data_IF_105066726951
#
_entry.id   IF_105066726951
#
_cell.length_a   1.000
_cell.length_b   1.000
_cell.length_c   1.000
_cell.angle_alpha   90.00
_cell.angle_beta   90.00
_cell.angle_gamma   90.00
#
_symmetry.space_group_name_H-M   'P 1'
#
loop_
_entity.id
_entity.type
_entity.pdbx_description
1 polymer ?
#
# COMPACT_ATOMS: atom_id res chain seq x y z
N UNK A 1 -33.96 -12.61 30.51
CA UNK A 1 -32.73 -13.28 30.19
C UNK A 1 -31.44 -13.13 31.21
N UNK A 2 -30.89 -14.50 31.50
CA UNK A 2 -29.45 -13.71 32.09
C UNK A 2 -28.69 -12.16 31.99
N UNK A 3 -28.19 -12.08 33.19
CA UNK A 3 -27.74 -10.79 33.32
C UNK A 3 -25.92 -11.43 33.83
N UNK A 4 -25.44 -11.25 32.19
CA UNK A 4 -24.21 -11.75 31.92
C UNK A 4 -22.89 -10.43 31.82
N UNK A 5 -21.99 -10.36 32.81
CA UNK A 5 -21.14 -9.54 32.45
C UNK A 5 -19.49 -9.84 32.67
N UNK A 6 -19.04 -9.90 31.77
CA UNK A 6 -17.96 -10.95 31.64
C UNK A 6 -16.61 -9.80 31.89
N UNK A 7 -15.64 -9.59 31.76
CA UNK A 7 -14.48 -9.22 32.00
C UNK A 7 -13.23 -9.87 31.33
N UNK A 8 -12.82 -9.72 29.78
CA UNK A 8 -11.91 -10.22 29.38
C UNK A 8 -10.92 -9.21 29.19
N UNK A 9 -9.87 -9.88 30.39
CA UNK A 9 -8.18 -9.52 29.87
C UNK A 9 -7.40 -10.16 29.05
N UNK A 10 -7.00 -9.43 28.26
CA UNK A 10 -6.22 -10.19 27.05
C UNK A 10 -4.70 -10.88 27.22
N UNK A 11 -4.39 -10.06 28.42
CA UNK A 11 -3.02 -10.56 29.20
C UNK A 11 -2.04 -9.96 28.17
N UNK A 12 -0.75 -10.93 28.22
CA UNK A 12 0.68 -10.19 27.23
C UNK A 12 0.65 -10.91 26.05
N UNK A 13 0.28 -12.05 26.48
CA UNK A 13 0.66 -13.07 25.19
C UNK A 13 -0.90 -13.70 24.26
N UNK A 14 -1.55 -12.99 24.30
CA UNK A 14 -2.69 -12.83 23.20
C UNK A 14 -2.45 -12.97 21.67
N UNK A 15 -1.93 -14.24 20.64
CA UNK A 15 -2.00 -13.61 19.53
C UNK A 15 -3.34 -14.18 17.96
N UNK A 16 -3.71 -13.08 17.83
CA UNK A 16 -4.11 -13.11 16.76
C UNK A 16 -3.39 -13.51 15.18
N UNK A 17 -4.23 -14.39 14.70
CA UNK A 17 -3.66 -14.54 13.36
C UNK A 17 -4.88 -14.97 12.52
N UNK A 18 -4.97 -14.44 11.21
CA UNK A 18 -5.53 -14.52 10.34
C UNK A 18 -5.96 -13.43 8.88
N UNK A 19 -6.80 -13.46 7.84
CA UNK A 19 -6.74 -12.94 6.62
C UNK A 19 -5.27 -11.97 6.80
N UNK A 20 -4.39 -12.83 6.58
CA UNK A 20 -3.55 -12.12 6.25
C UNK A 20 -2.82 -11.32 7.77
N UNK A 21 -3.10 -11.11 8.76
CA UNK A 21 -2.42 -10.61 9.39
C UNK A 21 -1.94 -11.66 10.65
N UNK A 22 -0.81 -11.31 11.54
CA UNK A 22 -0.42 -11.77 12.53
C UNK A 22 0.33 -10.91 13.78
N UNK A 23 -0.77 -10.75 14.55
CA UNK A 23 -0.33 -9.66 15.78
C UNK A 23 -0.76 -10.55 17.06
N UNK A 24 0.07 -9.60 18.12
CA UNK A 24 0.46 -9.69 19.20
C UNK A 24 -0.90 -8.69 20.20
N UNK A 25 -2.22 -9.45 21.03
CA UNK A 25 -3.37 -7.98 21.34
C UNK A 25 -2.86 -8.29 23.04
N UNK A 26 -3.19 -7.04 23.48
CA UNK A 26 -3.37 -6.61 24.90
C UNK A 26 -4.53 -5.64 24.88
N UNK A 27 -4.88 -5.64 25.80
CA UNK A 27 -6.13 -4.27 26.59
C UNK A 27 -7.32 -6.10 27.29
N UNK A 28 -8.28 -4.93 27.37
CA UNK A 28 -9.28 -5.47 28.55
C UNK A 28 -10.70 -5.02 27.61
N UNK A 29 -11.62 -5.83 27.85
CA UNK A 29 -12.74 -5.94 27.15
C UNK A 29 -13.85 -6.09 28.20
N UNK A 30 -14.98 -5.23 28.60
CA UNK A 30 -16.33 -5.99 29.22
C UNK A 30 -17.25 -6.03 28.40
N UNK A 31 -18.36 -7.73 28.29
CA UNK A 31 -18.93 -7.93 27.39
C UNK A 31 -20.30 -8.19 27.95
N UNK A 32 -21.13 -7.51 28.18
CA UNK A 32 -22.24 -7.28 28.77
C UNK A 32 -23.46 -7.53 28.35
N UNK A 33 -24.21 -8.98 28.50
CA UNK A 33 -25.88 -8.96 27.55
C UNK A 33 -26.82 -7.50 27.61
N UNK A 34 -27.51 -8.00 26.93
CA UNK A 34 -28.43 -6.79 26.60
C UNK A 34 -30.36 -7.21 27.93
N UNK A 35 -30.78 -6.21 28.06
CA UNK A 35 -31.76 -6.11 28.88
C UNK A 35 -32.85 -6.66 27.92
N UNK A 36 -32.58 -6.67 26.87
CA UNK A 36 -34.00 -6.82 25.63
C UNK A 36 -33.51 -8.35 25.53
N UNK A 37 -34.82 -8.93 25.30
CA UNK A 37 -34.60 -10.78 25.12
C UNK A 37 -34.09 -10.67 23.60
N UNK A 38 -33.07 -11.47 23.68
CA UNK A 38 -32.63 -11.53 21.68
C UNK A 38 -31.95 -10.45 21.32
N UNK A 39 -31.84 -9.17 22.06
CA UNK A 39 -31.22 -8.36 21.70
C UNK A 39 -29.53 -8.74 21.72
N UNK A 40 -28.37 -8.23 20.73
CA UNK A 40 -27.18 -8.70 20.80
C UNK A 40 -26.29 -7.92 22.26
N UNK A 41 -24.98 -8.42 22.16
CA UNK A 41 -24.19 -8.37 23.96
C UNK A 41 -23.77 -7.12 23.51
N UNK A 42 -23.93 -5.96 24.09
CA UNK A 42 -23.06 -5.33 24.27
C UNK A 42 -21.31 -5.27 24.60
N UNK A 43 -19.89 -4.66 23.95
CA UNK A 43 -19.47 -4.88 24.21
C UNK A 43 -18.51 -3.36 24.28
N UNK A 44 -17.48 -3.23 25.72
CA UNK A 44 -16.89 -1.80 26.10
C UNK A 44 -15.49 -2.32 26.47
N UNK A 45 -14.99 -1.34 25.54
CA UNK A 45 -12.88 -1.82 26.11
C UNK A 45 -12.11 -0.84 25.12
N UNK A 46 -10.75 -1.67 25.16
CA UNK A 46 -9.85 -1.11 24.13
C UNK A 46 -8.88 -2.47 24.13
N UNK A 47 -8.74 -2.47 23.12
CA UNK A 47 -7.57 -3.65 22.24
C UNK A 47 -6.71 -2.62 21.69
N UNK A 48 -5.14 -3.07 22.13
CA UNK A 48 -4.11 -2.57 21.50
C UNK A 48 -3.46 -3.88 21.08
N UNK A 49 -2.49 -3.33 19.71
CA UNK A 49 -1.47 -4.46 19.20
C UNK A 49 -0.50 -3.41 19.70
N UNK A 50 0.28 -4.97 20.36
CA UNK A 50 2.15 -4.64 20.17
C UNK A 50 2.85 -4.39 19.27
N UNK A 51 3.00 -6.16 18.75
CA UNK A 51 3.43 -6.33 17.68
C UNK A 51 2.49 -6.89 16.63
N UNK A 52 2.81 -6.49 15.38
CA UNK A 52 1.98 -6.71 14.57
C UNK A 52 2.26 -6.58 12.77
N UNK A 53 2.19 -7.80 11.84
CA UNK A 53 2.35 -7.70 10.62
C UNK A 53 1.42 -8.26 9.80
N UNK A 54 1.46 -7.42 8.89
CA UNK A 54 0.09 -7.56 7.60
C UNK A 54 0.66 -8.35 6.18
N UNK A 55 0.37 -9.26 6.11
CA UNK A 55 0.76 -9.48 4.41
C UNK A 55 -0.76 -9.51 3.56
N UNK A 56 -0.43 -8.72 2.64
CA UNK A 56 -1.47 -8.48 1.40
C UNK A 56 -0.58 -8.10 0.15
N UNK A 57 -1.28 -8.77 -0.91
CA UNK A 57 -0.94 -8.36 -2.42
C UNK A 57 0.53 -8.93 -2.58
N UNK A 58 1.13 -9.21 -2.14
CA UNK A 58 2.46 -9.53 -2.17
C UNK A 58 3.54 -8.42 -1.22
N UNK A 59 3.18 -8.15 -0.36
CA UNK A 59 3.29 -6.94 0.44
C UNK A 59 3.47 -6.96 2.09
N UNK A 60 4.25 -6.91 2.80
CA UNK A 60 4.74 -7.10 4.22
C UNK A 60 4.46 -5.15 4.71
N UNK A 61 3.89 -5.28 5.81
CA UNK A 61 3.70 -4.08 6.21
C UNK A 61 3.83 -4.73 7.59
N UNK A 62 4.29 -3.44 8.60
CA UNK A 62 4.91 -4.40 10.42
C UNK A 62 3.55 -3.20 10.73
N UNK A 63 2.49 -3.34 11.36
CA UNK A 63 1.81 -2.81 12.21
C UNK A 63 2.49 -1.69 13.37
N UNK A 64 2.01 -0.65 13.35
CA UNK A 64 3.40 0.46 14.36
C UNK A 64 2.42 0.81 15.28
N UNK A 65 0.83 1.33 14.79
CA UNK A 65 -0.06 1.67 16.01
C UNK A 65 -1.34 0.62 15.20
N UNK A 66 -2.34 -0.24 16.91
CA UNK A 66 -3.35 -0.66 16.18
C UNK A 66 -4.25 -0.52 17.58
N UNK A 67 -4.98 0.23 17.00
CA UNK A 67 -6.16 0.76 18.35
C UNK A 67 -7.64 0.35 17.72
N UNK A 68 -8.04 -0.90 18.43
CA UNK A 68 -9.64 -0.87 18.25
C UNK A 68 -10.27 -1.09 19.44
N UNK A 69 -11.01 0.07 19.44
CA UNK A 69 -12.28 0.64 20.53
C UNK A 69 -13.67 -0.08 20.49
N UNK A 70 -14.03 -0.46 21.22
CA UNK A 70 -15.45 -0.92 21.74
C UNK A 70 -16.33 -0.08 22.20
N UNK A 71 -17.44 0.40 22.27
CA UNK A 71 -18.04 1.49 22.60
C UNK A 71 -19.73 1.28 22.55
N UNK A 72 -19.99 -0.28 22.99
CA UNK A 72 -21.36 -0.99 22.16
C UNK A 72 -21.42 -1.95 21.51
N UNK A 73 -21.56 -1.85 20.43
CA UNK A 73 -21.96 -2.76 19.29
C UNK A 73 -20.97 -3.82 19.09
N UNK A 74 -20.57 -4.76 19.36
CA UNK A 74 -19.54 -5.98 19.15
C UNK A 74 -18.98 -6.12 17.83
N UNK A 75 -19.68 -5.88 17.10
CA UNK A 75 -19.30 -6.45 15.33
C UNK A 75 -19.18 -4.90 14.72
N UNK A 76 -18.99 -3.61 15.32
CA UNK A 76 -19.00 -2.25 14.76
C UNK A 76 -17.98 -1.61 15.57
N UNK A 77 -16.99 -1.90 16.17
CA UNK A 77 -15.66 -1.21 16.93
C UNK A 77 -15.18 -0.38 15.94
N UNK A 78 -14.56 0.87 16.45
CA UNK A 78 -13.70 1.82 16.18
C UNK A 78 -12.30 1.32 16.18
N UNK A 79 -12.10 1.54 14.53
CA UNK A 79 -10.14 1.14 14.46
C UNK A 79 -9.52 2.83 14.20
N UNK A 80 -8.30 2.91 14.43
CA UNK A 80 -7.33 3.54 14.44
C UNK A 80 -5.70 2.76 14.20
N UNK A 81 -5.60 2.14 12.82
CA UNK A 81 -4.23 1.49 12.36
C UNK A 81 -3.62 2.15 11.35
N UNK A 82 -2.22 1.92 12.19
CA UNK A 82 -1.12 2.59 11.52
C UNK A 82 -0.47 1.01 11.19
N UNK A 83 -0.10 0.90 9.81
CA UNK A 83 0.96 -0.02 9.23
C UNK A 83 1.74 0.39 8.11
N UNK A 84 3.22 0.15 8.48
CA UNK A 84 4.17 0.84 7.60
C UNK A 84 5.32 -0.21 6.89
N UNK A 85 5.57 0.24 5.90
CA UNK A 85 5.93 -1.06 5.04
C UNK A 85 7.43 -1.00 5.61
N UNK A 86 8.22 -2.18 6.32
CA UNK A 86 9.51 -2.37 6.31
C UNK A 86 10.82 -2.26 5.77
N UNK A 87 11.76 -1.61 5.93
CA UNK A 87 12.83 -1.69 5.05
C UNK A 87 12.98 -0.65 3.45
N UNK A 88 11.59 0.16 3.65
CA UNK A 88 11.91 1.31 2.84
C UNK A 88 12.35 2.37 3.60
N UNK A 89 12.94 3.97 3.34
CA UNK A 89 13.93 4.76 3.76
C UNK A 89 12.60 5.66 4.17
N UNK A 90 11.66 6.20 3.62
CA UNK A 90 10.52 6.65 3.97
C UNK A 90 9.58 6.05 4.66
N UNK A 91 9.06 6.94 5.74
CA UNK A 91 7.44 6.37 6.63
C UNK A 91 6.64 6.06 5.59
N UNK A 92 6.45 5.17 4.92
CA UNK A 92 5.33 5.18 3.99
C UNK A 92 4.46 4.14 4.27
N UNK A 93 3.28 4.07 4.37
CA UNK A 93 2.07 2.83 4.66
C UNK A 93 1.05 2.88 4.24
N UNK A 94 -0.02 2.37 5.53
CA UNK A 94 -1.59 2.64 5.16
C UNK A 94 -1.98 2.65 6.79
N UNK A 95 -3.01 4.01 6.97
CA UNK A 95 -3.90 4.36 7.90
C UNK A 95 -5.19 3.82 7.48
N UNK A 96 -5.59 3.34 8.49
CA UNK A 96 -6.81 2.69 8.95
C UNK A 96 -8.00 3.18 9.65
N UNK A 97 -8.98 3.64 9.09
CA UNK A 97 -9.39 4.73 10.39
C UNK A 97 -10.83 4.82 10.84
N UNK A 98 -12.15 5.01 11.27
CA UNK A 98 -13.26 4.80 10.84
C UNK A 98 -14.26 3.63 11.86
N UNK A 99 -15.26 3.03 11.35
CA UNK A 99 -15.48 1.71 12.04
C UNK A 99 -15.21 0.33 11.57
N UNK A 100 -15.40 -0.84 11.62
CA UNK A 100 -15.27 -1.85 11.28
C UNK A 100 -16.47 -2.36 10.09
N UNK A 101 -17.38 -1.78 10.08
CA UNK A 101 -18.59 -1.90 8.96
C UNK A 101 -18.22 -0.68 8.11
N UNK A 102 -17.71 0.30 8.21
CA UNK A 102 -17.62 1.14 7.44
C UNK A 102 -15.78 1.94 7.45
N UNK A 103 -14.70 1.10 7.33
CA UNK A 103 -13.24 1.57 7.32
C UNK A 103 -12.92 2.07 6.50
N UNK A 104 -11.91 3.67 6.51
CA UNK A 104 -11.64 4.38 5.52
C UNK A 104 -9.81 4.12 5.95
N UNK A 105 -9.49 3.43 4.56
CA UNK A 105 -8.10 3.59 4.12
C UNK A 105 -7.57 4.02 3.64
N UNK A 106 -6.71 5.13 4.25
CA UNK A 106 -5.81 6.18 3.90
C UNK A 106 -4.33 5.91 3.65
N UNK A 107 -3.68 6.62 2.21
CA UNK A 107 -2.19 5.99 2.31
C UNK A 107 -1.36 7.14 3.29
N UNK A 108 -0.54 6.96 4.18
CA UNK A 108 0.42 7.26 5.27
C UNK A 108 1.51 7.31 4.17
N UNK A 109 2.21 8.97 4.84
CA UNK A 109 4.26 8.91 4.66
C UNK A 109 4.06 10.30 6.09
N UNK A 110 5.70 9.55 6.32
CA UNK A 110 5.62 10.73 6.85
C UNK A 110 7.31 11.33 6.58
N UNK A 111 7.28 12.23 5.97
CA UNK A 111 6.81 13.51 6.11
C UNK A 111 5.85 13.25 5.45
N UNK A 112 4.86 14.82 5.08
CA UNK A 112 3.22 14.15 4.89
C UNK A 112 4.09 15.22 3.46
N UNK A 113 3.71 13.88 2.24
CA UNK A 113 4.00 14.45 0.90
C UNK A 113 3.03 14.91 0.10
N UNK A 114 2.57 15.39 -0.78
CA UNK A 114 1.72 15.62 -1.70
C UNK A 114 1.07 14.20 -2.17
N UNK A 115 -0.42 14.32 -2.14
CA UNK A 115 -1.05 12.83 -2.36
C UNK A 115 -0.65 12.05 -3.88
N UNK A 116 0.38 12.78 -4.83
CA UNK A 116 0.92 12.17 -5.75
C UNK A 116 1.87 11.41 -5.34
N UNK A 117 3.03 11.59 -4.80
CA UNK A 117 4.31 11.49 -4.17
C UNK A 117 3.88 10.29 -3.11
N UNK A 118 2.63 10.30 -2.44
CA UNK A 118 2.09 9.31 -1.33
C UNK A 118 1.78 7.78 -2.10
N UNK A 119 1.15 8.03 -3.66
CA UNK A 119 1.26 7.25 -4.06
C UNK A 119 2.19 6.55 -4.61
N UNK A 120 3.25 7.27 -5.42
CA UNK A 120 4.55 6.76 -5.87
C UNK A 120 4.97 5.74 -4.80
N UNK A 121 5.59 6.14 -3.20
CA UNK A 121 5.84 5.48 -2.56
C UNK A 121 5.12 4.34 -1.84
N UNK A 122 3.83 4.14 -2.49
CA UNK A 122 2.64 3.33 -1.77
C UNK A 122 3.02 2.25 -2.99
N UNK A 123 2.91 2.93 -4.24
CA UNK A 123 2.73 1.56 -5.01
C UNK A 123 3.75 1.27 -5.67
N UNK A 124 4.91 2.00 -6.02
CA UNK A 124 6.44 2.01 -6.44
C UNK A 124 7.69 1.74 -5.51
N UNK A 125 7.49 2.33 -4.22
CA UNK A 125 8.28 1.88 -3.13
C UNK A 125 9.40 3.53 -3.45
N UNK A 126 9.16 4.40 -4.31
CA UNK A 126 9.82 5.53 -4.65
C UNK A 126 9.22 6.81 -4.85
N UNK A 127 9.90 8.13 -5.12
CA UNK A 127 9.84 8.77 -5.75
C UNK A 127 10.11 9.25 -7.28
N UNK A 128 9.15 8.77 -8.12
CA UNK A 128 9.03 9.24 -9.18
C UNK A 128 8.35 10.24 -10.44
N UNK A 129 7.89 11.73 -9.05
CA UNK A 129 7.58 12.59 -9.35
C UNK A 129 8.34 14.10 -9.84
N UNK A 130 10.02 13.90 -9.73
CA UNK A 130 11.19 14.62 -10.12
C UNK A 130 11.31 14.22 -11.83
N UNK A 131 10.29 13.32 -12.32
CA UNK A 131 10.73 13.39 -13.71
C UNK A 131 9.00 14.04 -13.80
N UNK A 132 8.58 15.61 -14.34
CA UNK A 132 7.10 16.40 -14.19
C UNK A 132 6.62 15.87 -15.70
N UNK A 133 7.21 14.61 -16.75
CA UNK A 133 6.41 14.23 -17.35
C UNK A 133 5.32 12.67 -17.11
N UNK A 134 6.18 12.04 -16.17
CA UNK A 134 5.54 11.01 -15.63
C UNK A 134 3.76 10.91 -14.43
N UNK A 135 3.73 12.35 -14.43
CA UNK A 135 3.13 12.53 -12.90
C UNK A 135 1.25 12.71 -13.89
N UNK A 136 1.43 13.43 -15.32
CA UNK A 136 0.08 13.10 -16.16
C UNK A 136 0.18 10.94 -16.56
N UNK A 137 0.60 10.29 -16.30
CA UNK A 137 0.47 9.37 -17.22
C UNK A 137 -0.03 8.68 -16.23
N UNK A 138 0.07 8.47 -14.75
CA UNK A 138 -0.26 8.55 -13.45
C UNK A 138 -1.84 8.55 -13.42
N UNK A 139 -2.03 10.48 -13.55
CA UNK A 139 -3.34 10.45 -13.16
C UNK A 139 -4.18 9.99 -14.36
N UNK A 140 -3.47 10.06 -15.39
CA UNK A 140 -4.88 9.56 -16.88
C UNK A 140 -5.28 7.54 -16.25
N UNK A 141 -4.64 7.18 -15.72
CA UNK A 141 -4.05 6.16 -15.24
C UNK A 141 -5.16 5.70 -13.67
N UNK A 142 -5.30 6.91 -12.84
CA UNK A 142 -5.55 6.82 -11.80
C UNK A 142 -7.51 7.15 -11.73
N UNK A 143 -7.28 7.73 -13.24
CA UNK A 143 -8.76 8.64 -13.32
C UNK A 143 -9.48 7.48 -13.99
N UNK A 144 -8.84 6.17 -14.54
CA UNK A 144 -9.62 5.02 -15.02
C UNK A 144 -9.50 4.19 -14.13
N UNK A 145 -9.13 4.35 -13.20
CA UNK A 145 -9.24 3.61 -11.79
C UNK A 145 -10.21 3.74 -11.10
N UNK A 146 -10.50 5.17 -10.78
CA UNK A 146 -11.45 5.10 -10.46
C UNK A 146 -12.55 5.60 -11.11
N UNK A 147 -12.88 5.67 -12.62
CA UNK A 147 -14.18 5.36 -13.17
C UNK A 147 -14.87 4.15 -12.96
N UNK A 148 -15.40 4.02 -11.95
CA UNK A 148 -16.13 2.98 -11.85
C UNK A 148 -16.93 1.51 -12.81
N UNK A 149 -16.00 0.53 -12.81
CA UNK A 149 -17.32 -0.20 -12.90
C UNK A 149 -16.38 -1.25 -14.19
N UNK A 150 -15.41 -2.09 -13.99
CA UNK A 150 -15.39 -3.47 -14.37
C UNK A 150 -13.85 -4.47 -13.94
N UNK A 151 -14.31 -5.49 -13.75
CA UNK A 151 -12.86 -6.39 -13.37
C UNK A 151 -11.90 -6.02 -14.60
N UNK A 152 -10.51 -5.68 -14.05
CA UNK A 152 -9.41 -5.52 -14.74
C UNK A 152 -9.13 -6.51 -15.22
N UNK A 153 -9.01 -6.79 -16.64
CA UNK A 153 -8.37 -7.91 -17.33
C UNK A 153 -7.13 -8.41 -17.52
N UNK A 154 -6.49 -6.88 -17.37
CA UNK A 154 -4.94 -6.89 -17.71
C UNK A 154 -4.11 -7.63 -16.31
N UNK A 155 -4.62 -7.24 -15.07
CA UNK A 155 -4.16 -7.64 -13.64
C UNK A 155 -4.11 -9.32 -14.05
N UNK A 156 -4.91 -9.88 -14.65
CA UNK A 156 -5.12 -11.35 -15.35
C UNK A 156 -4.01 -12.01 -16.52
N UNK A 157 -3.94 -11.01 -16.83
CA UNK A 157 -3.03 -11.26 -18.34
C UNK A 157 -1.30 -11.05 -18.23
N UNK A 158 -1.44 -10.14 -17.35
CA UNK A 158 0.08 -9.84 -16.46
C UNK A 158 0.38 -11.01 -16.18
N UNK A 159 -0.18 -11.65 -14.74
CA UNK A 159 0.24 -12.72 -13.81
C UNK A 159 0.79 -13.65 -15.19
N UNK A 160 -0.06 -14.35 -16.21
CA UNK A 160 0.13 -15.23 -16.97
C UNK A 160 1.36 -15.03 -17.64
N UNK A 161 2.08 -14.36 -17.83
CA UNK A 161 2.96 -13.68 -18.47
C UNK A 161 4.69 -13.70 -17.13
N UNK A 162 4.51 -13.83 -16.19
CA UNK A 162 5.09 -13.13 -15.00
C UNK A 162 6.01 -12.09 -14.83
N UNK A 163 4.95 -11.25 -14.95
CA UNK A 163 5.03 -10.20 -14.98
C UNK A 163 4.17 -8.80 -13.96
N UNK A 164 4.90 -8.70 -12.98
CA UNK A 164 4.25 -7.94 -12.34
C UNK A 164 3.25 -6.78 -11.84
N UNK A 165 4.26 -5.83 -13.60
CA UNK A 165 3.50 -4.47 -13.63
C UNK A 165 3.31 -4.42 -15.39
N UNK A 166 2.25 -4.12 -15.59
CA UNK A 166 1.87 -3.78 -17.38
C UNK A 166 1.76 -2.20 -16.85
N UNK A 167 2.20 -0.74 -17.54
CA UNK A 167 1.45 0.70 -17.42
C UNK A 167 1.30 0.88 -18.81
N UNK A 168 0.58 1.93 -18.97
CA UNK A 168 0.57 2.57 -20.06
C UNK A 168 1.18 4.19 -19.83
N UNK A 169 1.60 4.55 -20.39
CA UNK A 169 2.49 5.67 -20.68
C UNK A 169 1.88 7.06 -21.50
N UNK A 170 0.74 7.70 -21.50
CA UNK A 170 0.13 8.94 -21.85
C UNK A 170 1.33 9.57 -22.41
N UNK A 171 1.20 10.46 -23.65
CA UNK A 171 1.91 11.64 -24.48
C UNK A 171 2.00 12.38 -23.64
N UNK A 172 3.17 13.39 -22.98
CA UNK A 172 2.80 14.60 -22.72
C UNK A 172 2.19 15.60 -22.76
N UNK A 173 2.21 16.63 -21.93
CA UNK A 173 1.72 17.89 -23.04
C UNK A 173 2.54 18.30 -23.24
N UNK A 174 1.37 18.47 -24.44
CA UNK A 174 2.26 19.46 -25.40
C UNK A 174 3.44 18.29 -26.57
N UNK A 175 3.41 16.65 -26.23
CA UNK A 175 3.97 16.25 -27.30
C UNK A 175 2.69 15.70 -28.26
N UNK A 176 3.30 14.74 -29.48
CA UNK A 176 2.25 14.16 -30.25
C UNK A 176 1.68 12.73 -29.60
N UNK A 177 0.56 12.88 -29.75
CA UNK A 177 0.00 11.25 -29.49
C UNK A 177 0.85 9.68 -29.67
N UNK A 178 1.53 10.37 -30.46
CA UNK A 178 2.62 9.44 -31.24
C UNK A 178 3.55 8.73 -29.79
N UNK A 179 3.88 10.15 -28.66
CA UNK A 179 4.83 9.58 -27.96
C UNK A 179 4.02 8.77 -26.71
N UNK A 180 3.23 8.33 -26.53
CA UNK A 180 2.38 7.06 -25.83
C UNK A 180 3.32 5.81 -26.21
N UNK A 181 3.91 5.28 -24.90
CA UNK A 181 4.46 4.22 -24.61
C UNK A 181 3.75 2.92 -23.54
N UNK A 182 4.08 2.01 -23.94
CA UNK A 182 3.52 0.56 -23.29
C UNK A 182 5.12 0.08 -22.11
N UNK A 183 4.54 0.18 -20.74
CA UNK A 183 5.55 -0.35 -19.87
C UNK A 183 5.48 -1.70 -19.85
N UNK A 184 6.49 -2.44 -19.21
CA UNK A 184 6.78 -3.84 -18.70
C UNK A 184 7.51 -3.91 -17.40
N UNK A 185 6.81 -4.21 -16.25
CA UNK A 185 7.93 -4.04 -14.97
C UNK A 185 7.84 -5.40 -14.31
N UNK A 186 9.29 -5.86 -13.71
CA UNK A 186 9.58 -6.97 -13.65
C UNK A 186 10.31 -7.08 -11.89
N UNK A 187 10.17 -7.59 -10.98
CA UNK A 187 11.02 -7.16 -10.03
C UNK A 187 11.64 -8.83 -9.95
N UNK A 188 13.06 -8.64 -9.89
CA UNK A 188 13.85 -10.12 -9.82
C UNK A 188 14.23 -10.39 -8.74
N UNK A 189 14.16 -9.78 -7.86
CA UNK A 189 14.92 -9.64 -6.52
C UNK A 189 14.13 -8.69 -5.34
N UNK A 190 14.44 -8.62 -4.18
CA UNK A 190 14.55 -7.36 -3.29
C UNK A 190 14.74 -6.31 -3.33
N UNK A 191 15.72 -6.24 -4.44
CA UNK A 191 16.52 -4.88 -4.34
C UNK A 191 16.89 -4.67 -5.90
N UNK A 192 16.68 -5.62 -6.86
CA UNK A 192 16.48 -5.00 -8.39
C UNK A 192 15.27 -5.39 -9.23
N UNK A 193 15.18 -4.38 -9.58
CA UNK A 193 14.21 -4.07 -10.44
C UNK A 193 14.09 -3.78 -12.17
N UNK A 194 13.28 -4.32 -12.79
CA UNK A 194 13.34 -4.13 -14.21
C UNK A 194 12.15 -3.64 -14.68
N UNK A 195 12.49 -3.04 -15.95
CA UNK A 195 11.14 -2.28 -16.67
C UNK A 195 11.38 -2.16 -18.04
N UNK A 196 10.86 -2.44 -19.10
CA UNK A 196 11.05 -2.16 -20.39
C UNK A 196 9.63 -1.06 -20.90
N UNK A 197 10.12 -0.28 -21.67
CA UNK A 197 9.23 1.18 -21.89
C UNK A 197 9.19 0.65 -23.23
N UNK A 198 8.08 0.75 -24.27
CA UNK A 198 8.16 0.34 -25.85
C UNK A 198 7.25 1.68 -26.47
N UNK A 199 7.80 2.53 -26.85
CA UNK A 199 7.24 3.49 -27.63
C UNK A 199 5.99 2.98 -28.44
N UNK A 200 4.86 3.64 -28.68
CA UNK A 200 4.33 3.24 -29.90
C UNK A 200 4.11 3.49 -31.43
N UNK A 201 4.94 4.69 -31.24
CA UNK A 201 5.43 5.57 -32.44
C UNK A 201 6.68 5.16 -32.61
N UNK A 202 7.63 4.54 -32.52
CA UNK A 202 9.22 3.82 -32.09
C UNK A 202 9.33 2.58 -32.36
N UNK A 203 9.85 2.16 -32.88
CA UNK A 203 10.23 0.45 -32.92
C UNK A 203 11.41 0.39 -32.25
N UNK A 204 11.80 1.36 -31.07
CA UNK A 204 12.93 0.93 -30.61
C UNK A 204 12.54 1.11 -28.95
N UNK A 205 12.60 0.18 -27.78
CA UNK A 205 12.25 0.32 -26.51
C UNK A 205 13.47 0.45 -25.64
N UNK A 206 13.44 1.00 -24.63
CA UNK A 206 14.69 1.02 -23.72
C UNK A 206 14.16 0.40 -22.22
N UNK A 207 15.15 0.02 -22.17
CA UNK A 207 14.87 -1.20 -20.90
C UNK A 207 15.80 0.00 -19.95
N UNK A 208 15.45 -0.26 -18.69
CA UNK A 208 15.40 0.24 -17.50
C UNK A 208 16.15 -0.93 -16.27
N UNK A 209 17.03 -0.57 -15.66
CA UNK A 209 17.51 -1.74 -14.35
C UNK A 209 17.70 -0.78 -13.79
N UNK A 210 17.05 -0.83 -11.96
CA UNK A 210 17.44 -0.45 -11.29
C UNK A 210 17.57 -1.61 -9.97
N UNK A 211 19.13 -0.76 -9.49
CA UNK A 211 19.18 -1.69 -8.59
C UNK A 211 19.74 -0.85 -6.81
N UNK A 212 19.22 -1.69 -6.23
CA UNK A 212 19.52 -0.40 -4.38
C UNK A 212 20.34 -1.07 -4.05
N UNK A 213 21.64 -0.32 -3.64
CA UNK A 213 23.09 -0.12 -3.46
C UNK A 213 23.05 -0.69 -1.65
N UNK A 214 21.94 0.54 -1.29
CA UNK A 214 21.70 0.87 0.14
C UNK A 214 20.27 1.25 0.47
N UNK A 215 20.23 1.89 1.25
CA UNK A 215 18.90 2.78 1.68
C UNK A 215 18.54 3.61 0.76
N UNK A 216 20.55 4.68 0.90
CA UNK A 216 19.98 5.90 0.29
C UNK A 216 20.74 6.15 -1.12
N UNK A 217 21.22 5.03 -1.92
CA UNK A 217 21.99 4.26 -2.62
C UNK A 217 20.97 3.81 -4.24
N UNK A 218 20.97 4.24 -4.94
CA UNK A 218 20.27 3.45 -6.49
C UNK A 218 21.12 3.52 -7.46
N UNK A 219 21.44 1.99 -8.14
CA UNK A 219 22.12 2.56 -9.63
C UNK A 219 20.90 2.54 -10.27
N UNK A 220 20.92 3.21 -11.56
CA UNK A 220 19.99 3.40 -12.54
C UNK A 220 20.52 2.46 -14.10
N UNK A 221 20.43 1.76 -14.40
CA UNK A 221 20.75 1.42 -15.96
C UNK A 221 19.81 1.53 -16.68
N UNK A 222 20.21 2.45 -18.13
CA UNK A 222 19.17 2.75 -19.28
C UNK A 222 19.73 2.49 -20.03
N UNK A 223 19.29 1.27 -20.98
CA UNK A 223 19.67 1.05 -22.50
C UNK A 223 18.80 1.06 -23.73
N UNK A 224 18.88 1.30 -24.52
CA UNK A 224 17.69 1.34 -25.82
C UNK A 224 18.67 2.17 -27.03
N UNK A 225 17.55 3.43 -27.19
CA UNK A 225 17.85 4.42 -27.98
C UNK A 225 19.51 5.06 -27.49
N UNK A 226 19.61 5.36 -26.46
CA UNK A 226 20.74 5.64 -25.49
C UNK A 226 21.58 4.64 -24.25
N UNK A 227 22.41 4.52 -24.26
CA UNK A 227 22.86 3.51 -22.83
C UNK A 227 23.02 4.83 -22.06
N UNK A 228 22.52 4.86 -20.69
CA UNK A 228 23.56 5.52 -19.92
C UNK A 228 23.21 5.16 -18.38
N UNK A 229 24.34 5.16 -17.20
CA UNK A 229 24.25 4.88 -15.85
C UNK A 229 24.43 6.06 -15.17
N UNK A 230 23.00 5.47 -14.32
CA UNK A 230 22.97 7.42 -13.47
C UNK A 230 23.27 6.07 -12.36
N UNK A 231 24.15 7.24 -11.08
CA UNK A 231 23.66 6.72 -9.43
C UNK A 231 23.04 7.46 -8.69
N UNK A 232 21.96 7.50 -8.18
CA UNK A 232 20.70 8.06 -7.83
C UNK A 232 21.22 7.86 -5.91
N UNK A 233 21.62 9.24 -5.17
CA UNK A 233 21.70 9.59 -3.94
C UNK A 233 20.46 9.92 -3.46
N UNK A 234 19.43 9.34 -2.88
CA UNK A 234 18.42 10.08 -2.08
C UNK A 234 18.88 10.72 -0.95
N UNK A 235 18.83 12.19 -0.50
CA UNK A 235 19.57 12.93 0.37
C UNK A 235 18.23 13.22 1.32
N UNK A 236 17.95 13.09 2.76
CA UNK A 236 16.67 13.55 3.41
C UNK A 236 16.68 15.03 3.95
N UNK A 237 16.54 16.05 3.60
CA UNK A 237 16.22 17.23 5.08
C UNK A 237 14.75 17.12 5.94
N UNK A 238 15.14 17.11 7.07
CA UNK A 238 14.28 16.65 8.13
C UNK A 238 13.93 18.29 7.93
#
# INVERSE_FOLDING_TARGET
PPDIAVTLNLGRDFALQGQGITTRLTGEVEVRSSPVPGAPPRVTGEVRTEEGRYRAWGQVLDVETGLIRFNGPYNNPSLDILALRPNISVRAGVQVTGSAQAPRVKLYSDPELPDAEKLSWVVLGRNTAAGGAEAAVLQQAALTLLGRGSSNPTAKVASRLGLDEIGFKGPGTGEDAASAALTFGKRLSKDMYVTYERSLSGTLGTLYIFYDLSRRLTLRGQTGEKSAMDIIYTVRYD
#
